data_IF_559747167499
#
_entry.id   IF_559747167499
#
_cell.length_a   1.000
_cell.length_b   1.000
_cell.length_c   1.000
_cell.angle_alpha   90.00
_cell.angle_beta   90.00
_cell.angle_gamma   90.00
#
_symmetry.space_group_name_H-M   'P 1'
#
loop_
_entity.id
_entity.type
_entity.pdbx_description
1 polymer ?
#
# COMPACT_ATOMS: atom_id res chain seq x y z
N UNK A 1 -12.31 8.52 -15.80
CA UNK A 1 -11.84 9.05 -15.25
C UNK A 1 -12.76 9.85 -13.69
N UNK A 2 -11.97 8.78 -12.74
CA UNK A 2 -13.10 8.32 -11.19
C UNK A 2 -12.57 9.39 -10.63
N UNK A 3 -13.64 10.22 -9.76
CA UNK A 3 -13.56 11.80 -9.42
C UNK A 3 -12.97 11.50 -8.11
N UNK A 4 -11.79 12.32 -8.20
CA UNK A 4 -11.18 12.09 -6.55
C UNK A 4 -12.39 12.31 -5.98
N UNK A 5 -13.11 11.51 -4.73
CA UNK A 5 -13.28 11.71 -3.89
C UNK A 5 -12.45 12.73 -2.59
N UNK A 6 -12.93 14.25 -2.43
CA UNK A 6 -12.55 14.88 -1.92
C UNK A 6 -12.40 15.50 -0.54
N UNK A 7 -12.52 14.01 0.10
CA UNK A 7 -12.85 13.79 1.46
C UNK A 7 -11.76 12.93 2.04
N UNK A 8 -10.95 12.06 1.65
CA UNK A 8 -10.54 11.23 1.74
C UNK A 8 -9.00 11.39 2.39
N UNK A 9 -8.60 10.30 3.24
CA UNK A 9 -7.17 10.92 3.89
C UNK A 9 -6.54 9.76 2.89
N UNK A 10 -5.85 10.70 1.96
CA UNK A 10 -4.83 9.87 1.10
C UNK A 10 -3.96 8.68 1.69
N UNK A 11 -3.41 8.95 3.22
CA UNK A 11 -2.60 7.42 3.15
C UNK A 11 -3.34 6.56 3.88
N UNK A 12 -4.42 6.77 4.33
CA UNK A 12 -5.36 5.58 4.44
C UNK A 12 -5.74 4.52 3.20
N UNK A 13 -6.03 5.11 2.06
CA UNK A 13 -6.25 5.00 0.91
C UNK A 13 -5.00 4.09 0.21
N UNK A 14 -4.25 4.80 0.33
CA UNK A 14 -2.67 4.46 -0.20
C UNK A 14 -2.43 2.94 0.88
N UNK A 15 -2.88 2.86 1.65
CA UNK A 15 -2.64 1.81 3.02
C UNK A 15 -3.25 0.70 2.82
N UNK A 16 -4.56 0.31 2.40
CA UNK A 16 -5.82 -0.31 1.71
C UNK A 16 -5.11 -0.86 0.32
N UNK A 17 -4.82 0.26 -0.44
CA UNK A 17 -3.91 0.06 -1.93
C UNK A 17 -3.36 -1.21 -2.16
N UNK A 18 -2.40 -1.12 -0.89
CA UNK A 18 -1.11 -1.89 -1.13
C UNK A 18 -1.38 -3.35 -0.10
N UNK A 19 -2.49 -3.52 0.72
CA UNK A 19 -3.05 -4.71 1.10
C UNK A 19 -3.56 -5.04 0.53
N UNK A 20 -4.24 -4.61 -0.45
CA UNK A 20 -4.99 -5.60 -1.84
C UNK A 20 -4.44 -6.22 -2.39
N UNK A 21 -3.13 -5.50 -3.01
CA UNK A 21 -1.82 -5.67 -3.43
C UNK A 21 -1.84 -7.29 -3.03
N UNK A 22 -1.15 -7.09 -1.68
CA UNK A 22 -0.28 -8.52 -0.98
C UNK A 22 -1.73 -9.19 -1.37
N UNK A 23 -2.54 -8.98 -0.78
CA UNK A 23 -4.07 -9.96 -0.96
C UNK A 23 -3.93 -10.83 -2.03
N UNK A 24 -4.58 -9.95 -3.02
CA UNK A 24 -4.26 -10.76 -4.71
C UNK A 24 -2.97 -11.56 -5.39
N UNK A 25 -1.67 -11.25 -4.03
CA UNK A 25 -0.53 -12.05 -4.88
C UNK A 25 -0.47 -13.61 -3.38
N UNK A 26 -1.94 -13.41 -2.58
CA UNK A 26 -1.56 -14.75 -1.78
C UNK A 26 -0.75 -14.22 -0.55
N UNK A 27 -0.33 -13.44 0.10
CA UNK A 27 0.04 -12.87 0.83
C UNK A 27 1.37 -12.64 0.92
N UNK A 28 2.51 -13.40 -0.59
CA UNK A 28 3.91 -13.29 -0.15
C UNK A 28 4.28 -12.20 -1.56
N UNK A 29 4.31 -11.05 -1.51
CA UNK A 29 4.83 -10.31 -2.34
C UNK A 29 5.94 -9.44 -1.99
N UNK A 30 6.84 -9.05 -2.76
CA UNK A 30 8.48 -8.33 -2.96
C UNK A 30 8.14 -6.72 -2.81
N UNK A 31 8.50 -5.73 -2.01
CA UNK A 31 8.99 -4.25 -2.26
C UNK A 31 8.69 -4.15 -4.18
N UNK A 32 9.82 -4.43 -4.75
CA UNK A 32 9.92 -4.30 -5.97
C UNK A 32 8.19 -4.45 -6.97
N UNK A 33 7.87 -5.71 -6.88
CA UNK A 33 6.64 -5.82 -6.98
C UNK A 33 5.52 -4.80 -6.67
N UNK A 34 5.50 -4.53 -5.52
CA UNK A 34 4.73 -3.08 -4.96
C UNK A 34 4.73 -2.17 -5.42
N UNK A 35 6.09 -1.72 -5.94
CA UNK A 35 6.78 -0.69 -6.43
C UNK A 35 6.55 -0.57 -7.94
N UNK A 36 6.04 -1.40 -8.64
CA UNK A 36 5.83 -2.27 -9.92
C UNK A 36 4.09 -1.96 -10.38
N UNK A 37 3.41 -2.41 -9.04
CA UNK A 37 1.48 -2.51 -9.35
C UNK A 37 1.07 -1.08 -8.74
N UNK A 38 2.02 0.22 -8.12
CA UNK A 38 1.52 1.06 -7.97
C UNK A 38 1.96 2.18 -8.49
N UNK A 39 1.69 3.46 -8.17
CA UNK A 39 2.57 5.02 -8.96
C UNK A 39 3.03 5.54 -7.36
N UNK A 40 3.41 4.65 -6.35
CA UNK A 40 3.64 4.95 -5.39
C UNK A 40 5.55 5.08 -5.09
N UNK A 41 5.76 6.27 -4.96
CA UNK A 41 7.06 6.27 -4.58
C UNK A 41 7.95 5.75 -3.36
N UNK A 42 8.85 4.51 -3.84
CA UNK A 42 9.26 3.56 -2.81
C UNK A 42 9.60 3.57 -1.34
N UNK A 43 10.07 5.29 -1.45
CA UNK A 43 10.12 5.94 0.27
C UNK A 43 8.81 5.90 1.00
N UNK A 44 7.47 6.12 0.30
CA UNK A 44 6.32 6.36 0.61
C UNK A 44 5.30 4.62 0.85
N UNK A 45 6.06 3.56 0.11
CA UNK A 45 5.76 2.60 0.59
C UNK A 45 6.50 1.81 1.24
N UNK A 46 7.30 1.61 1.68
CA UNK A 46 8.60 1.66 2.73
C UNK A 46 7.33 2.28 4.22
N UNK A 47 7.59 3.59 4.21
CA UNK A 47 6.97 4.23 5.32
C UNK A 47 5.46 3.74 5.85
N UNK A 48 5.10 3.61 4.95
CA UNK A 48 3.32 2.72 4.75
C UNK A 48 3.64 1.08 5.76
N UNK A 49 4.61 0.26 4.80
CA UNK A 49 4.87 -1.09 4.65
C UNK A 49 5.58 -1.27 6.56
N UNK A 50 6.59 -0.30 7.03
CA UNK A 50 7.22 -0.39 8.09
C UNK A 50 5.92 0.33 9.49
N UNK A 51 5.01 0.81 9.44
CA UNK A 51 3.85 1.25 9.76
C UNK A 51 3.04 0.01 10.10
N UNK A 52 2.95 -0.52 9.43
CA UNK A 52 1.87 -1.87 9.04
C UNK A 52 2.56 -2.97 9.80
N UNK A 53 3.97 -3.25 9.22
CA UNK A 53 4.85 -3.93 11.02
C UNK A 53 4.91 -3.54 12.30
N UNK A 54 5.09 -2.35 12.71
CA UNK A 54 5.03 -1.83 14.15
C UNK A 54 3.76 -2.03 14.68
N UNK A 55 2.40 -2.05 13.19
CA UNK A 55 0.86 -2.01 14.00
C UNK A 55 1.04 -3.97 13.90
N UNK A 56 1.69 -4.56 13.84
CA UNK A 56 1.45 -6.35 13.52
C UNK A 56 0.57 -6.54 12.49
N UNK A 57 0.22 -6.22 11.23
CA UNK A 57 -0.83 -6.21 9.78
C UNK A 57 0.16 -6.97 9.59
N UNK A 58 1.33 -6.57 8.68
CA UNK A 58 2.03 -7.32 8.22
C UNK A 58 3.73 -8.38 8.69
N UNK A 59 3.78 -8.96 8.22
CA UNK A 59 5.35 -9.70 8.15
C UNK A 59 6.56 -9.80 7.79
#
# INVERSE_FOLDING_TARGET
MAEKASGGVQSVERVFELLELITDAGGDVTLSELSSSTDLPLPTIHRLLRTLVTLGYIR
#
